data_IF_168404253842
#
_entry.id   IF_168404253842
#
_cell.length_a   1.000
_cell.length_b   1.000
_cell.length_c   1.000
_cell.angle_alpha   90.00
_cell.angle_beta   90.00
_cell.angle_gamma   90.00
#
_symmetry.space_group_name_H-M   'P 1'
#
loop_
_entity.id
_entity.type
_entity.pdbx_description
1 polymer ?
#
# COMPACT_ATOMS: atom_id res chain seq x y z
N UNK A 1 -10.41 -23.82 31.11
CA UNK A 1 -11.56 -23.41 29.79
C UNK A 1 -10.87 -22.25 29.18
N UNK A 2 -9.93 -21.73 28.71
CA UNK A 2 -9.45 -21.00 28.24
C UNK A 2 -9.22 -20.70 26.86
N UNK A 3 -10.33 -20.74 25.77
CA UNK A 3 -10.19 -20.20 24.69
C UNK A 3 -10.81 -19.02 23.85
N UNK A 4 -11.04 -18.07 24.67
CA UNK A 4 -11.25 -16.82 24.67
C UNK A 4 -10.29 -15.71 24.25
N UNK A 5 -9.35 -15.87 24.91
CA UNK A 5 -8.25 -15.00 25.24
C UNK A 5 -7.41 -14.98 23.85
N UNK A 6 -6.78 -16.11 23.38
CA UNK A 6 -6.11 -16.10 22.09
C UNK A 6 -7.03 -15.53 20.82
N UNK A 7 -8.25 -15.38 21.03
CA UNK A 7 -9.30 -15.21 19.89
C UNK A 7 -9.16 -13.74 20.06
N UNK A 8 -9.31 -12.98 20.92
CA UNK A 8 -9.15 -11.58 20.90
C UNK A 8 -7.87 -10.86 20.81
N UNK A 9 -6.53 -11.16 21.10
CA UNK A 9 -5.38 -11.18 20.72
C UNK A 9 -5.17 -11.09 19.12
N UNK A 10 -5.43 -12.10 18.75
CA UNK A 10 -5.40 -12.50 17.15
C UNK A 10 -6.27 -11.25 16.34
N UNK A 11 -7.29 -10.83 17.18
CA UNK A 11 -8.22 -10.37 16.49
C UNK A 11 -7.47 -8.62 16.70
N UNK A 12 -6.87 -8.18 17.57
CA UNK A 12 -6.48 -6.64 17.67
C UNK A 12 -4.74 -6.92 17.22
N UNK A 13 -4.24 -8.03 17.17
CA UNK A 13 -3.11 -8.48 16.67
C UNK A 13 -2.93 -7.63 14.85
N UNK A 14 -4.43 -8.60 14.36
CA UNK A 14 -4.67 -8.21 13.04
C UNK A 14 -5.25 -6.63 12.53
N UNK A 15 -5.64 -6.36 13.26
CA UNK A 15 -6.19 -4.52 13.78
C UNK A 15 -5.01 -3.48 13.76
N UNK A 16 -4.18 -4.09 14.26
CA UNK A 16 -2.68 -3.51 14.40
C UNK A 16 -2.11 -3.39 13.22
N UNK A 17 -2.09 -4.68 12.79
CA UNK A 17 -1.22 -5.10 11.56
C UNK A 17 -1.58 -4.05 10.16
N UNK A 18 -3.28 -3.98 10.33
CA UNK A 18 -3.94 -3.21 9.22
C UNK A 18 -3.40 -2.06 8.79
N UNK A 19 -3.59 -1.22 10.44
CA UNK A 19 -4.18 0.50 10.37
C UNK A 19 -2.18 0.42 10.10
N UNK A 20 -1.36 -0.04 10.60
CA UNK A 20 0.23 0.25 10.50
C UNK A 20 0.35 -0.06 9.32
N UNK A 21 -0.35 -1.06 8.11
CA UNK A 21 -0.19 -1.20 6.56
C UNK A 21 -0.63 -0.06 5.88
N UNK A 22 -1.71 0.46 6.34
CA UNK A 22 -2.54 1.36 5.60
C UNK A 22 -1.66 3.15 6.22
N UNK A 23 -1.57 3.00 7.01
CA UNK A 23 -0.37 4.54 7.36
C UNK A 23 0.72 4.38 6.32
N UNK A 24 1.62 3.33 6.26
CA UNK A 24 2.47 3.10 5.26
C UNK A 24 2.73 3.25 3.75
N UNK A 25 1.41 2.39 3.41
CA UNK A 25 0.62 2.41 2.03
C UNK A 25 0.55 4.08 1.46
N UNK A 26 -0.17 4.58 2.80
CA UNK A 26 -0.76 5.93 2.46
C UNK A 26 0.49 7.05 2.52
N UNK A 27 1.49 6.73 3.30
CA UNK A 27 2.57 7.53 2.46
C UNK A 27 3.68 7.66 1.46
N UNK A 28 3.63 6.02 1.35
CA UNK A 28 4.13 5.72 -0.08
C UNK A 28 3.96 6.37 -1.31
N UNK A 29 2.58 6.19 -1.65
CA UNK A 29 1.60 6.91 -2.56
C UNK A 29 1.75 8.23 -2.62
N UNK A 30 1.46 8.85 -1.38
CA UNK A 30 1.50 10.21 -0.99
C UNK A 30 3.57 10.71 -1.75
N UNK A 31 3.78 9.62 -1.37
CA UNK A 31 5.89 10.17 -1.73
C UNK A 31 5.94 10.08 -3.54
N UNK A 32 5.01 8.95 -4.11
CA UNK A 32 4.95 9.32 -5.31
C UNK A 32 4.35 10.42 -6.29
N UNK A 33 3.23 10.58 -5.49
CA UNK A 33 2.31 12.14 -5.82
C UNK A 33 3.38 13.17 -5.70
N UNK A 34 3.84 13.15 -4.74
CA UNK A 34 4.88 14.46 -4.47
C UNK A 34 6.24 14.75 -5.54
N UNK A 35 6.87 13.76 -5.72
CA UNK A 35 8.00 13.57 -6.70
C UNK A 35 7.03 13.82 -7.97
N UNK A 36 6.32 13.27 -8.47
CA UNK A 36 5.23 13.55 -9.88
C UNK A 36 4.75 14.80 -9.57
N UNK A 37 4.38 16.10 -8.69
CA UNK A 37 4.05 16.90 -8.70
C UNK A 37 4.48 18.00 -8.62
N UNK A 38 6.26 17.87 -8.74
CA UNK A 38 6.79 18.96 -8.30
C UNK A 38 6.32 20.08 -9.98
N UNK A 39 6.55 21.58 -10.15
CA UNK A 39 6.25 22.27 -10.69
C UNK A 39 7.33 23.77 -10.61
N UNK A 40 7.51 24.30 -11.25
CA UNK A 40 8.78 25.67 -11.38
C UNK A 40 9.38 25.75 -11.87
N UNK A 41 10.44 26.29 -11.78
CA UNK A 41 12.29 26.22 -12.02
C UNK A 41 11.98 24.86 -10.71
N UNK A 42 12.80 23.65 -11.14
CA UNK A 42 12.54 22.48 -10.59
C UNK A 42 14.31 22.31 -10.33
N UNK A 43 14.85 22.30 -9.21
CA UNK A 43 16.38 22.41 -8.76
C UNK A 43 16.57 20.70 -9.15
N UNK A 44 17.58 20.21 -9.93
CA UNK A 44 17.54 18.86 -9.55
C UNK A 44 18.15 18.72 -8.69
N UNK A 45 18.51 19.26 -7.70
CA UNK A 45 18.92 18.24 -6.26
C UNK A 45 17.40 18.58 -5.32
N UNK A 46 16.31 19.15 -5.56
CA UNK A 46 15.21 18.79 -5.01
C UNK A 46 14.36 17.66 -5.50
N UNK A 47 14.47 17.58 -6.99
CA UNK A 47 13.77 16.20 -7.35
C UNK A 47 15.00 15.32 -7.04
N UNK A 48 15.88 14.92 -6.90
CA UNK A 48 16.87 13.80 -6.32
C UNK A 48 16.39 13.59 -5.01
N UNK A 49 16.13 14.60 -4.16
CA UNK A 49 15.92 14.13 -3.10
C UNK A 49 14.11 13.52 -2.98
N UNK A 50 13.35 14.16 -3.72
CA UNK A 50 12.08 13.55 -4.04
C UNK A 50 11.87 12.28 -4.03
N UNK A 51 12.97 11.66 -5.18
CA UNK A 51 13.33 10.89 -5.29
C UNK A 51 14.00 9.39 -4.49
N UNK A 52 14.80 10.47 -3.82
CA UNK A 52 15.33 9.53 -2.63
C UNK A 52 14.61 9.31 -1.67
N UNK A 53 13.88 10.23 -0.87
CA UNK A 53 12.49 9.93 -0.38
C UNK A 53 11.59 8.74 -0.88
N UNK A 54 11.32 8.17 -2.11
CA UNK A 54 10.41 7.36 -2.29
C UNK A 54 11.42 5.95 -2.28
N UNK A 55 12.48 6.04 -2.58
CA UNK A 55 13.52 4.94 -2.15
C UNK A 55 13.16 4.64 -0.51
N UNK A 56 13.17 5.63 0.11
CA UNK A 56 13.05 5.50 1.17
C UNK A 56 11.75 4.93 2.03
N UNK A 57 10.74 5.37 1.31
CA UNK A 57 9.07 4.77 1.10
C UNK A 57 9.18 3.71 1.43
N UNK A 58 9.96 3.17 0.17
CA UNK A 58 9.94 1.52 -0.18
C UNK A 58 10.61 0.57 0.87
N UNK A 59 11.43 1.01 1.20
CA UNK A 59 12.30 0.13 2.27
C UNK A 59 11.20 0.23 3.16
N UNK A 60 10.62 1.19 3.47
CA UNK A 60 10.01 1.62 5.18
C UNK A 60 8.65 0.49 4.81
N UNK A 61 7.75 0.65 3.78
CA UNK A 61 7.08 0.12 2.99
C UNK A 61 7.41 -1.46 3.62
N UNK A 62 8.16 -2.15 2.96
CA UNK A 62 8.58 -3.70 3.18
C UNK A 62 8.91 -3.78 4.57
N UNK A 63 9.36 -3.09 5.12
CA UNK A 63 10.22 -3.58 6.81
C UNK A 63 8.74 -3.45 7.58
N UNK A 64 7.77 -2.32 7.41
CA UNK A 64 6.37 -2.43 7.68
C UNK A 64 5.89 -3.78 7.77
N UNK A 65 5.96 -3.92 6.00
CA UNK A 65 4.69 -5.14 6.00
C UNK A 65 5.30 -6.38 6.20
N UNK A 66 6.25 -6.99 6.29
CA UNK A 66 6.75 -8.08 6.06
C UNK A 66 6.48 -8.99 7.24
N UNK A 67 6.69 -8.09 8.13
CA UNK A 67 6.29 -8.64 10.09
C UNK A 67 4.88 -9.05 9.85
N UNK A 68 4.24 -7.98 9.64
CA UNK A 68 2.45 -7.57 9.62
C UNK A 68 1.66 -8.82 8.96
N UNK A 69 2.35 -9.30 8.03
CA UNK A 69 1.71 -10.19 6.37
C UNK A 69 1.56 -11.39 7.42
N UNK A 70 1.71 -12.13 8.25
CA UNK A 70 1.68 -13.33 8.86
C UNK A 70 0.40 -13.31 9.52
N UNK A 71 -0.32 -12.03 9.98
CA UNK A 71 -1.33 -11.45 10.22
C UNK A 71 -2.87 -11.00 9.71
N UNK A 72 -2.23 -11.51 8.10
CA UNK A 72 -3.64 -11.07 6.66
C UNK A 72 -3.58 -12.53 6.57
N UNK A 73 -5.07 -12.69 5.61
CA UNK A 73 -5.25 -13.74 4.44
C UNK A 73 -4.28 -13.46 3.72
N UNK A 74 -4.30 -14.81 2.70
CA UNK A 74 -3.46 -15.06 1.44
C UNK A 74 -3.78 -14.09 0.22
N UNK A 75 -5.04 -13.90 -0.16
CA UNK A 75 -5.43 -12.29 -1.23
C UNK A 75 -5.35 -11.33 -0.77
N UNK A 76 -5.00 -11.04 0.56
CA UNK A 76 -4.74 -9.38 0.79
C UNK A 76 -3.35 -9.59 0.79
N UNK A 77 -2.64 -10.19 1.15
CA UNK A 77 -0.99 -10.47 1.31
C UNK A 77 -0.82 -9.86 -0.27
N UNK A 78 -1.24 -11.26 -1.30
CA UNK A 78 -0.59 -10.75 -2.68
C UNK A 78 -1.58 -9.46 -3.48
N UNK A 79 -2.38 -8.92 -3.04
CA UNK A 79 -2.98 -7.64 -3.11
C UNK A 79 -1.65 -6.79 -3.28
N UNK A 80 -0.81 -6.57 -1.39
CA UNK A 80 -0.05 -5.73 -1.14
C UNK A 80 1.49 -6.04 -1.78
N UNK A 81 1.51 -7.49 -2.44
CA UNK A 81 2.46 -7.93 -3.04
C UNK A 81 2.44 -7.06 -4.39
N UNK A 82 1.79 -7.37 -5.15
CA UNK A 82 1.55 -6.72 -6.51
C UNK A 82 1.48 -5.55 -6.51
N UNK A 83 1.01 -4.23 -4.91
CA UNK A 83 1.36 -3.18 -5.40
C UNK A 83 2.63 -2.34 -4.86
N UNK A 84 3.32 -3.21 -3.58
CA UNK A 84 4.96 -3.21 -3.85
C UNK A 84 5.68 -3.38 -5.13
N UNK A 85 5.25 -4.41 -5.91
CA UNK A 85 6.15 -4.84 -7.38
C UNK A 85 5.96 -3.56 -8.40
N UNK A 86 4.75 -2.73 -8.42
CA UNK A 86 4.15 -1.92 -9.18
C UNK A 86 5.18 -0.46 -8.85
N UNK A 87 5.17 -0.33 -7.29
CA UNK A 87 5.69 0.86 -7.18
C UNK A 87 6.95 0.54 -7.25
N UNK A 88 7.94 -0.54 -7.01
CA UNK A 88 9.53 -0.73 -7.40
C UNK A 88 9.40 -0.49 -8.87
N UNK A 89 8.65 -1.18 -10.02
CA UNK A 89 8.67 -0.69 -11.57
C UNK A 89 8.18 0.87 -11.91
N UNK A 90 7.26 1.26 -11.07
CA UNK A 90 7.23 2.82 -11.30
C UNK A 90 8.83 3.66 -11.04
N UNK A 91 8.99 3.14 -10.12
CA UNK A 91 9.98 3.87 -9.21
C UNK A 91 11.53 4.04 -10.18
N UNK A 92 12.07 2.23 -10.84
CA UNK A 92 12.54 1.98 -11.77
C UNK A 92 12.32 3.07 -13.04
N UNK A 93 11.10 3.07 -13.22
CA UNK A 93 11.05 3.57 -15.12
C UNK A 93 11.04 5.16 -15.21
N UNK A 94 10.52 5.72 -13.62
CA UNK A 94 10.21 7.24 -14.00
C UNK A 94 11.81 7.50 -13.72
N UNK A 95 12.88 7.33 -13.08
CA UNK A 95 13.99 6.97 -12.56
C UNK A 95 14.85 7.46 -13.99
N UNK A 96 14.98 6.34 -14.31
CA UNK A 96 15.60 5.97 -15.94
C UNK A 96 14.62 7.20 -16.65
N UNK A 97 13.77 7.31 -16.82
CA UNK A 97 13.32 8.75 -17.78
C UNK A 97 13.31 9.78 -17.48
N UNK A 98 13.90 9.88 -16.12
CA UNK A 98 14.30 11.37 -15.19
C UNK A 98 15.77 11.73 -15.86
N UNK A 99 16.14 10.32 -15.77
CA UNK A 99 18.09 10.46 -16.18
C UNK A 99 17.95 10.48 -17.50
N UNK A 100 17.20 9.67 -18.13
CA UNK A 100 17.50 10.14 -20.18
C UNK A 100 17.00 11.26 -20.37
N UNK A 101 16.21 12.20 -19.96
CA UNK A 101 15.32 13.08 -20.60
C UNK A 101 15.37 14.65 -19.41
N UNK A 102 15.71 14.53 -18.43
CA UNK A 102 15.29 15.72 -17.37
C UNK A 102 13.50 15.54 -17.04
N UNK A 103 13.65 15.98 -15.98
CA UNK A 103 12.54 15.99 -14.49
C UNK A 103 11.32 17.18 -15.52
N UNK A 104 11.76 17.84 -16.28
CA UNK A 104 10.30 18.87 -16.56
C UNK A 104 9.74 18.00 -17.87
N UNK A 105 10.54 17.08 -18.75
CA UNK A 105 10.12 16.78 -19.93
C UNK A 105 9.18 15.81 -19.55
N UNK A 106 9.37 14.88 -18.79
CA UNK A 106 8.33 13.76 -18.03
C UNK A 106 7.78 13.63 -16.90
N UNK A 107 7.58 14.80 -15.97
CA UNK A 107 6.56 15.28 -15.13
C UNK A 107 5.20 15.03 -15.49
N UNK A 108 4.84 15.45 -16.29
CA UNK A 108 3.50 15.40 -16.74
C UNK A 108 3.12 13.76 -16.95
N UNK A 109 3.79 13.07 -17.62
CA UNK A 109 3.96 11.65 -18.14
C UNK A 109 3.87 11.11 -16.42
N UNK A 110 4.44 11.31 -16.05
CA UNK A 110 4.68 10.49 -14.43
C UNK A 110 3.45 11.13 -13.36
N UNK A 111 3.27 12.38 -13.56
CA UNK A 111 1.88 12.26 -12.73
C UNK A 111 0.31 11.69 -12.97
N UNK A 112 0.37 11.91 -14.56
CA UNK A 112 -0.85 10.61 -15.46
C UNK A 112 -0.32 9.14 -15.02
N UNK A 113 0.91 8.89 -14.64
CA UNK A 113 1.01 6.98 -14.55
C UNK A 113 0.95 6.80 -12.83
N UNK A 114 1.07 7.60 -11.89
CA UNK A 114 1.27 7.39 -10.60
C UNK A 114 -0.61 7.55 -10.46
N UNK A 115 -1.11 8.55 -10.91
CA UNK A 115 -2.71 8.61 -10.94
C UNK A 115 -3.61 7.28 -11.61
N UNK A 116 -3.31 6.70 -12.80
CA UNK A 116 -3.76 5.93 -13.46
C UNK A 116 -3.27 4.45 -13.33
N UNK A 117 -2.37 4.25 -12.66
CA UNK A 117 -1.24 2.70 -11.93
C UNK A 117 -1.49 2.61 -10.68
N UNK A 118 -0.47 3.54 -9.50
CA UNK A 118 -0.54 3.51 -8.25
C UNK A 118 -1.75 3.80 -7.78
N UNK A 119 -2.95 5.08 -8.17
CA UNK A 119 -3.63 4.92 -7.78
C UNK A 119 -4.95 3.81 -7.26
N UNK A 120 -5.08 3.13 -8.48
CA UNK A 120 -6.37 2.03 -8.71
C UNK A 120 -5.53 0.73 -7.87
N UNK A 121 -4.42 0.56 -7.92
CA UNK A 121 -3.51 -0.30 -6.67
C UNK A 121 -3.54 0.03 -5.55
N UNK A 122 -3.51 1.12 -5.23
CA UNK A 122 -4.05 1.76 -3.59
C UNK A 122 -4.91 1.14 -3.28
N UNK A 123 -6.22 1.62 -3.82
CA UNK A 123 -7.53 1.56 -3.85
C UNK A 123 -7.61 -0.19 -3.75
N UNK A 124 -7.21 -0.88 -4.51
CA UNK A 124 -7.44 -2.34 -4.09
C UNK A 124 -6.82 -2.82 -2.82
N UNK A 125 -5.85 -2.58 -2.13
CA UNK A 125 -5.02 -2.05 -1.35
C UNK A 125 -6.58 -2.37 -0.26
N UNK A 126 -6.42 -0.75 -0.06
CA UNK A 126 -7.45 -0.34 0.28
C UNK A 126 -8.86 -1.48 0.98
N UNK A 127 -9.64 -1.26 0.14
CA UNK A 127 -10.11 -2.51 0.21
C UNK A 127 -9.94 -3.60 0.29
N UNK A 128 -8.91 -4.48 0.11
CA UNK A 128 -8.46 -5.88 0.64
C UNK A 128 -7.87 -5.81 2.53
N UNK A 129 -7.73 -4.64 2.65
CA UNK A 129 -7.63 -4.80 4.09
C UNK A 129 -9.15 -4.53 4.97
N UNK A 130 -9.53 -3.28 4.20
CA UNK A 130 -10.93 -2.93 5.21
C UNK A 130 -11.96 -4.48 4.88
N UNK A 131 -11.33 -5.86 3.78
CA UNK A 131 -12.15 -6.67 3.90
C UNK A 131 -11.50 -7.73 5.49
N UNK A 132 -10.28 -7.60 5.44
CA UNK A 132 -9.60 -8.51 6.73
C UNK A 132 -10.40 -8.03 7.96
N UNK A 133 -10.79 -6.38 8.41
CA UNK A 133 -11.55 -6.10 9.23
C UNK A 133 -12.72 -6.53 9.55
N UNK A 134 -13.45 -6.47 7.95
CA UNK A 134 -14.86 -7.12 8.56
C UNK A 134 -14.95 -8.21 8.92
N UNK A 135 -14.11 -9.23 8.60
CA UNK A 135 -13.91 -10.53 9.49
C UNK A 135 -15.01 -11.20 8.55
N UNK A 136 -14.69 -12.86 8.47
CA UNK A 136 -15.52 -14.05 7.83
C UNK A 136 -16.64 -13.02 8.09
N UNK A 137 -17.50 -12.98 6.58
CA UNK A 137 -18.93 -12.81 6.58
C UNK A 137 -19.48 -13.79 7.28
N UNK A 138 -20.43 -13.66 8.37
CA UNK A 138 -21.47 -15.19 8.67
C UNK A 138 -22.15 -15.26 7.32
N UNK A 139 -21.39 -16.50 7.20
CA UNK A 139 -21.87 -17.48 6.77
C UNK A 139 -23.77 -17.92 6.61
N UNK A 140 -23.86 -17.56 5.35
CA UNK A 140 -26.30 -17.70 5.09
C UNK A 140 -26.45 -18.72 5.70
N UNK A 141 -26.22 -20.22 6.31
CA UNK A 141 -26.20 -21.14 6.48
C UNK A 141 -26.31 -21.59 8.23
N UNK A 142 -26.71 -21.08 9.10
CA UNK A 142 -26.92 -20.87 10.31
C UNK A 142 -28.20 -20.41 10.78
N UNK A 143 -29.26 -20.65 9.95
CA UNK A 143 -30.61 -20.76 10.31
C UNK A 143 -30.90 -21.52 11.98
N UNK A 144 -30.48 -21.67 13.08
CA UNK A 144 -30.94 -22.69 13.84
C UNK A 144 -32.52 -23.13 13.52
N UNK A 145 -32.96 -23.93 12.84
CA UNK A 145 -34.13 -24.73 13.26
C UNK A 145 -34.85 -24.50 14.97
N UNK A 146 -35.49 -23.70 15.12
CA UNK A 146 -35.97 -23.50 16.56
C UNK A 146 -36.86 -25.19 16.37
N UNK A 147 -36.99 -26.36 16.81
CA UNK A 147 -37.51 -27.08 17.38
C UNK A 147 -38.33 -26.96 18.57
N UNK A 148 -39.75 -27.45 18.60
CA UNK A 148 -41.01 -28.06 18.94
C UNK A 148 -40.87 -26.59 20.66
#
# INVERSE_FOLDING_TARGET
MESIDFGRVGVERRRYAVEEIRFSLARLYRGFVLWASMYGETDASEERERREQVDHLLDLFSRCYLPRSMWLAGPTRETIEDFAEKSREMRERMGAEVEAKGYEEVRAVMARRVTKKLGPARKQVDLALETELAGPRPSRWRTPFRNG
#
